data_IF_727089819262
#
_entry.id   IF_727089819262
#
_cell.length_a   1.000
_cell.length_b   1.000
_cell.length_c   1.000
_cell.angle_alpha   90.00
_cell.angle_beta   90.00
_cell.angle_gamma   90.00
#
_symmetry.space_group_name_H-M   'P 1'
#
loop_
_entity.id
_entity.type
_entity.pdbx_description
1 polymer ?
#
# COMPACT_ATOMS: atom_id res chain seq x y z
N UNK A 1 22.08 4.26 -5.54
CA UNK A 1 22.08 3.60 -6.92
C UNK A 1 21.31 4.34 -7.89
N UNK A 2 21.47 5.21 -9.07
CA UNK A 2 21.39 6.23 -10.26
C UNK A 2 20.47 4.87 -10.86
N UNK A 3 19.81 5.63 -11.56
CA UNK A 3 18.74 5.08 -12.92
C UNK A 3 19.18 4.37 -14.09
N UNK A 4 20.62 4.62 -14.54
CA UNK A 4 21.79 4.29 -15.07
C UNK A 4 22.43 2.93 -14.45
N UNK A 5 22.60 3.06 -13.53
CA UNK A 5 23.17 1.51 -12.53
C UNK A 5 22.60 0.40 -12.72
N UNK A 6 21.37 0.45 -12.13
CA UNK A 6 19.76 -0.84 -12.82
C UNK A 6 19.60 -1.25 -14.35
N UNK A 7 19.45 0.18 -15.35
CA UNK A 7 19.74 -0.55 -16.59
C UNK A 7 20.84 -1.20 -16.61
N UNK A 8 22.02 -0.81 -16.56
CA UNK A 8 22.89 -1.55 -16.96
C UNK A 8 22.83 -2.74 -16.47
N UNK A 9 22.31 -3.55 -15.47
CA UNK A 9 22.69 -4.46 -14.63
C UNK A 9 21.27 -5.45 -15.05
N UNK A 10 19.81 -4.28 -15.31
CA UNK A 10 19.18 -5.71 -16.21
C UNK A 10 19.92 -5.89 -17.52
N UNK A 11 20.51 -5.17 -18.32
CA UNK A 11 21.16 -5.30 -19.52
C UNK A 11 21.42 -6.39 -19.48
N UNK A 12 22.61 -6.66 -17.85
CA UNK A 12 23.79 -8.13 -18.05
C UNK A 12 22.97 -8.85 -17.95
N UNK A 13 21.97 -8.57 -17.04
CA UNK A 13 21.27 -10.88 -17.09
C UNK A 13 20.50 -10.77 -18.34
N UNK A 14 20.16 -9.78 -19.18
CA UNK A 14 19.35 -10.50 -20.45
C UNK A 14 20.53 -10.89 -21.19
N UNK A 15 21.74 -10.17 -21.28
CA UNK A 15 22.37 -10.72 -22.23
C UNK A 15 23.06 -12.22 -21.71
N UNK A 16 22.95 -12.45 -20.02
CA UNK A 16 23.70 -13.58 -19.42
C UNK A 16 21.87 -14.84 -20.01
N UNK A 17 21.13 -14.07 -19.57
CA UNK A 17 19.70 -15.12 -20.38
C UNK A 17 19.40 -15.06 -21.65
N UNK A 18 20.15 -14.57 -22.69
CA UNK A 18 20.24 -14.55 -24.15
C UNK A 18 21.29 -15.96 -24.59
N UNK A 19 22.55 -15.16 -23.74
CA UNK A 19 24.08 -16.19 -24.23
C UNK A 19 24.34 -15.74 -25.80
N UNK A 20 24.01 -14.31 -25.93
CA UNK A 20 24.38 -13.68 -26.85
C UNK A 20 24.39 -12.15 -26.80
N UNK A 21 25.26 -11.57 -27.20
CA UNK A 21 25.43 -10.07 -26.77
C UNK A 21 24.44 -9.00 -27.59
N UNK A 22 23.85 -7.94 -27.01
CA UNK A 22 22.49 -7.10 -26.91
C UNK A 22 22.83 -6.35 -28.52
N UNK A 23 22.31 -6.18 -29.58
CA UNK A 23 22.47 -5.86 -30.62
C UNK A 23 22.01 -4.39 -30.85
N UNK A 24 21.74 -4.28 -30.13
CA UNK A 24 20.25 -2.67 -29.72
C UNK A 24 20.29 -2.20 -28.18
N UNK A 25 20.25 -0.80 -28.39
CA UNK A 25 20.47 0.08 -26.85
C UNK A 25 18.92 -0.78 -26.14
N UNK A 26 18.04 -0.74 -26.47
CA UNK A 26 16.57 -1.06 -26.03
C UNK A 26 15.72 -1.95 -26.57
N UNK A 27 16.46 -3.66 -25.97
CA UNK A 27 15.51 -4.63 -26.79
C UNK A 27 14.54 -4.83 -26.28
N UNK A 28 13.59 -5.59 -27.37
CA UNK A 28 12.56 -6.40 -27.22
C UNK A 28 12.20 -7.32 -26.27
N UNK A 29 11.78 -7.42 -25.15
CA UNK A 29 11.83 -8.10 -24.37
C UNK A 29 10.28 -9.25 -24.28
N UNK A 30 10.25 -10.50 -24.14
CA UNK A 30 8.72 -11.19 -23.84
C UNK A 30 8.94 -10.73 -22.53
N UNK A 31 7.31 -11.33 -22.22
CA UNK A 31 6.69 -11.75 -20.76
C UNK A 31 7.56 -12.10 -19.92
N UNK A 32 8.26 -13.50 -20.35
CA UNK A 32 8.66 -14.23 -19.50
C UNK A 32 9.88 -14.22 -19.39
N UNK A 33 10.86 -13.17 -20.43
CA UNK A 33 12.06 -12.69 -19.70
C UNK A 33 11.83 -11.37 -19.14
N UNK A 34 10.99 -10.64 -19.44
CA UNK A 34 10.70 -9.44 -18.11
C UNK A 34 10.63 -10.37 -17.20
N UNK A 35 9.00 -11.27 -16.70
CA UNK A 35 9.20 -12.04 -15.28
C UNK A 35 10.76 -12.10 -14.52
N UNK A 36 11.57 -13.15 -15.11
CA UNK A 36 12.94 -13.61 -14.92
C UNK A 36 13.82 -12.15 -14.87
N UNK A 37 13.91 -11.46 -15.34
CA UNK A 37 14.91 -10.73 -14.77
C UNK A 37 13.86 -9.23 -13.88
N UNK A 38 13.03 -9.16 -13.78
CA UNK A 38 12.41 -8.50 -12.71
C UNK A 38 12.12 -9.50 -11.58
N UNK A 39 12.45 -10.97 -11.62
CA UNK A 39 12.38 -12.17 -10.32
C UNK A 39 11.19 -12.04 -9.66
N UNK A 40 10.38 -11.53 -10.81
CA UNK A 40 8.50 -12.21 -10.31
C UNK A 40 7.77 -13.28 -11.57
N UNK A 41 7.03 -13.67 -10.84
CA UNK A 41 6.07 -14.55 -11.96
C UNK A 41 5.86 -13.56 -13.15
N UNK A 42 5.60 -14.49 -14.34
CA UNK A 42 5.15 -14.44 -15.36
C UNK A 42 3.69 -13.31 -15.14
N UNK A 43 2.79 -13.95 -14.29
CA UNK A 43 1.49 -13.30 -14.03
C UNK A 43 1.36 -12.30 -13.84
N UNK A 44 2.26 -11.58 -12.87
CA UNK A 44 2.38 -10.43 -12.22
C UNK A 44 2.69 -9.34 -13.29
N UNK A 45 3.78 -9.75 -14.51
CA UNK A 45 4.25 -8.96 -15.68
C UNK A 45 2.65 -8.71 -16.14
N UNK A 46 1.93 -9.88 -16.66
CA UNK A 46 0.89 -9.74 -17.35
C UNK A 46 -0.28 -8.55 -16.88
N UNK A 47 -0.11 -9.03 -15.33
CA UNK A 47 -1.16 -8.13 -14.58
C UNK A 47 -0.64 -6.36 -14.69
N UNK A 48 0.29 -6.59 -14.95
CA UNK A 48 0.59 -4.96 -15.14
C UNK A 48 0.63 -4.50 -16.68
N UNK A 49 0.45 -5.17 -17.45
CA UNK A 49 0.51 -5.04 -19.20
C UNK A 49 -1.16 -4.99 -19.13
N UNK A 50 -1.87 -5.61 -18.65
CA UNK A 50 -3.47 -5.34 -18.73
C UNK A 50 -4.04 -4.03 -17.61
N UNK A 51 -3.24 -3.69 -16.35
CA UNK A 51 -3.03 -2.41 -16.01
C UNK A 51 -3.17 -1.03 -16.64
N UNK A 52 -2.09 -1.52 -17.31
CA UNK A 52 -1.78 -0.63 -18.38
C UNK A 52 0.04 0.48 -17.63
N UNK A 53 -0.38 -0.04 -16.73
CA UNK A 53 1.15 0.21 -15.83
C UNK A 53 2.47 -0.65 -16.44
N UNK A 54 2.95 -1.24 -17.56
CA UNK A 54 3.84 -1.46 -18.39
C UNK A 54 3.16 -1.76 -20.13
N UNK A 55 3.55 -0.82 -20.63
CA UNK A 55 3.50 -0.69 -22.06
C UNK A 55 3.63 -1.72 -23.06
N UNK A 56 2.70 -2.56 -23.72
CA UNK A 56 3.52 -3.59 -24.38
C UNK A 56 3.43 -2.86 -25.93
N UNK A 57 4.09 -2.93 -26.85
CA UNK A 57 4.90 -2.28 -27.94
C UNK A 57 3.90 -2.75 -29.32
N UNK A 58 3.76 -3.77 -28.62
CA UNK A 58 3.32 -4.75 -29.61
C UNK A 58 1.97 -6.12 -28.98
N UNK A 59 0.59 -5.92 -28.70
CA UNK A 59 -0.37 -6.60 -28.48
C UNK A 59 -0.38 -7.81 -29.04
N UNK A 60 -0.33 -8.14 -30.40
CA UNK A 60 -0.25 -9.65 -30.64
C UNK A 60 0.83 -10.39 -30.07
N UNK A 61 2.30 -9.70 -30.12
CA UNK A 61 3.41 -10.76 -29.41
C UNK A 61 3.43 -10.60 -28.10
N UNK A 62 3.60 -9.61 -27.67
CA UNK A 62 3.20 -9.21 -26.10
C UNK A 62 4.65 -8.59 -25.95
N UNK A 63 5.61 -8.12 -26.62
CA UNK A 63 6.80 -7.12 -26.51
C UNK A 63 6.52 -5.98 -25.62
N UNK A 64 7.90 -6.21 -25.01
CA UNK A 64 8.01 -5.23 -23.96
C UNK A 64 9.19 -4.31 -23.94
N UNK A 65 9.58 -2.66 -24.20
CA UNK A 65 10.74 -2.96 -23.96
C UNK A 65 11.91 -3.17 -22.55
N UNK A 66 13.09 -3.14 -22.75
CA UNK A 66 13.55 -3.07 -21.43
C UNK A 66 13.68 -2.04 -20.45
N UNK A 67 13.58 -0.69 -21.33
CA UNK A 67 13.47 0.13 -20.68
C UNK A 67 12.02 0.73 -19.84
N UNK A 68 11.30 0.43 -20.57
CA UNK A 68 9.98 0.37 -19.82
C UNK A 68 9.41 -0.55 -18.95
N UNK A 69 10.52 -2.12 -18.66
CA UNK A 69 10.20 -3.16 -17.76
C UNK A 69 10.86 -2.65 -16.78
N UNK A 70 12.29 -2.01 -16.80
CA UNK A 70 13.21 -1.52 -15.77
C UNK A 70 12.41 -0.17 -14.86
N UNK A 71 12.06 1.02 -15.81
CA UNK A 71 10.89 1.64 -15.16
C UNK A 71 9.65 1.42 -14.54
N UNK A 72 9.14 -0.05 -14.59
CA UNK A 72 7.94 -0.38 -14.23
C UNK A 72 7.50 -0.37 -13.15
N UNK A 73 8.79 -0.58 -12.44
CA UNK A 73 8.70 -0.37 -10.63
C UNK A 73 7.65 -1.40 -10.07
N UNK A 74 8.15 -2.75 -10.49
CA UNK A 74 6.72 -3.78 -10.14
C UNK A 74 6.66 -3.76 -8.40
N UNK A 75 7.26 -3.61 -8.13
CA UNK A 75 7.42 -3.60 -6.45
C UNK A 75 5.83 -2.59 -6.11
N UNK A 76 6.33 -1.63 -6.49
CA UNK A 76 5.23 -0.53 -6.58
C UNK A 76 3.86 -0.48 -6.54
N UNK A 77 3.06 -1.61 -7.72
CA UNK A 77 1.88 -1.87 -7.38
C UNK A 77 1.29 -3.07 -6.78
N UNK A 78 0.01 -3.03 -6.39
CA UNK A 78 -0.30 -4.15 -5.55
C UNK A 78 -1.58 -4.53 -6.04
N UNK A 79 -2.37 -5.78 -6.28
CA UNK A 79 -3.59 -6.35 -6.14
C UNK A 79 -4.42 -6.05 -4.81
N UNK A 80 -5.55 -5.44 -4.77
CA UNK A 80 -6.54 -5.44 -3.60
C UNK A 80 -6.28 -6.65 -2.59
N UNK A 81 -6.14 -7.86 -3.41
CA UNK A 81 -5.83 -9.41 -2.52
C UNK A 81 -4.70 -9.37 -1.67
N UNK A 82 -3.33 -8.61 -2.21
CA UNK A 82 -2.05 -8.55 -1.85
C UNK A 82 -1.97 -7.35 -0.78
N UNK A 83 -2.91 -6.23 -1.05
CA UNK A 83 -3.10 -4.89 -0.02
C UNK A 83 -3.64 -5.63 0.94
N UNK A 84 -4.65 -6.83 1.00
CA UNK A 84 -5.57 -7.40 2.12
C UNK A 84 -4.17 -8.21 3.48
N UNK A 85 -3.42 -8.80 2.31
CA UNK A 85 -2.24 -9.46 3.38
C UNK A 85 -1.07 -8.77 3.81
N UNK A 86 -0.96 -7.19 3.48
CA UNK A 86 -0.19 -6.63 4.15
C UNK A 86 -1.09 -5.56 5.40
N UNK A 87 -2.22 -5.40 5.15
CA UNK A 87 -3.18 -4.51 5.94
C UNK A 87 -4.17 -5.18 7.29
N UNK A 88 -4.22 -7.05 7.27
CA UNK A 88 -4.66 -8.37 7.64
C UNK A 88 -6.33 -7.82 7.48
N UNK A 89 -6.35 -7.36 6.76
CA UNK A 89 -7.76 -7.41 5.93
C UNK A 89 -8.26 -8.17 4.96
N UNK A 90 -9.23 -8.42 4.80
CA UNK A 90 -10.37 -9.52 3.73
C UNK A 90 -10.24 -8.00 2.35
N UNK A 91 -10.78 -8.69 1.39
CA UNK A 91 -10.63 -7.78 0.22
C UNK A 91 -11.37 -6.40 0.40
N UNK A 92 -12.83 -7.11 0.89
CA UNK A 92 -14.02 -5.96 1.39
C UNK A 92 -13.38 -5.11 1.83
N UNK A 93 -12.46 -5.49 3.28
CA UNK A 93 -11.66 -4.42 3.60
C UNK A 93 -11.36 -3.33 3.40
N UNK A 94 -10.60 -4.07 2.75
CA UNK A 94 -9.46 -2.82 1.96
C UNK A 94 -10.60 -1.90 0.90
N UNK A 95 -11.33 -2.82 0.01
CA UNK A 95 -12.40 -1.76 -0.69
C UNK A 95 -13.04 -0.77 0.18
N UNK A 96 -13.48 -0.96 1.39
CA UNK A 96 -13.46 0.03 1.94
C UNK A 96 -12.71 1.18 2.30
N UNK A 97 -11.15 0.91 2.15
CA UNK A 97 -10.39 1.74 2.87
C UNK A 97 -10.36 3.00 1.54
N UNK A 98 -10.57 2.23 0.04
CA UNK A 98 -10.32 2.69 -0.58
C UNK A 98 -11.57 3.85 -1.41
N UNK A 99 -12.74 2.87 -0.70
CA UNK A 99 -14.17 3.81 -0.93
C UNK A 99 -14.19 5.52 0.47
N UNK A 100 -13.29 4.98 1.21
CA UNK A 100 -12.85 5.91 2.38
C UNK A 100 -12.01 7.09 2.35
N UNK A 101 -11.18 6.78 1.41
CA UNK A 101 -10.42 7.77 0.66
C UNK A 101 -8.79 7.74 1.65
N UNK A 102 -8.79 6.57 1.95
CA UNK A 102 -7.69 6.40 2.92
C UNK A 102 -6.49 5.22 1.99
N UNK A 103 -6.84 5.10 1.23
CA UNK A 103 -6.54 4.29 -0.27
C UNK A 103 -6.22 5.27 -1.68
N UNK A 104 -6.02 4.93 -2.51
CA UNK A 104 -6.33 5.77 -3.54
C UNK A 104 -6.01 4.57 -4.70
N UNK A 105 -7.05 4.46 -5.91
CA UNK A 105 -7.18 3.17 -6.55
C UNK A 105 -6.86 3.96 -8.10
N UNK A 106 -5.85 3.55 -9.07
CA UNK A 106 -5.17 3.57 -10.26
C UNK A 106 -5.52 2.55 -11.36
N UNK A 107 -6.59 2.45 -11.34
CA UNK A 107 -6.99 1.03 -12.56
C UNK A 107 -7.71 -0.07 -11.90
N UNK A 108 -7.67 -1.01 -12.23
CA UNK A 108 -8.61 -2.10 -11.78
C UNK A 108 -7.99 -3.43 -11.25
N UNK A 109 -6.97 -3.74 -11.84
CA UNK A 109 -5.76 -5.13 -11.56
C UNK A 109 -4.92 -5.14 -10.26
N UNK A 110 -4.39 -3.46 -10.71
CA UNK A 110 -3.32 -3.49 -9.40
C UNK A 110 -3.19 -1.92 -9.11
N UNK A 111 -4.62 -1.87 -8.40
CA UNK A 111 -4.73 -0.36 -8.36
C UNK A 111 -4.44 0.30 -7.71
N UNK A 112 -3.52 -0.41 -6.26
CA UNK A 112 -2.68 -0.06 -5.34
C UNK A 112 -1.52 0.54 -5.32
N UNK A 113 -0.92 1.75 -5.15
CA UNK A 113 0.56 1.58 -4.94
C UNK A 113 1.11 0.99 -3.16
N UNK A 114 1.89 0.10 -3.52
CA UNK A 114 2.71 -0.71 -2.04
C UNK A 114 2.83 0.67 -1.13
N UNK A 115 3.77 1.85 -1.78
CA UNK A 115 4.19 2.83 -0.80
C UNK A 115 2.66 3.09 0.28
N UNK A 116 1.83 3.54 -0.34
CA UNK A 116 0.48 4.19 0.46
C UNK A 116 0.01 2.90 1.10
N UNK A 117 0.04 2.03 0.27
CA UNK A 117 -0.37 0.62 1.48
C UNK A 117 0.60 0.38 2.88
N UNK A 118 1.90 0.80 2.69
CA UNK A 118 2.89 0.46 3.79
C UNK A 118 2.78 1.41 4.38
N UNK A 119 2.51 2.63 3.93
CA UNK A 119 2.73 4.10 4.97
C UNK A 119 0.68 4.07 6.16
N UNK A 120 0.22 3.03 5.61
CA UNK A 120 -0.88 3.06 5.87
C UNK A 120 -1.06 2.16 6.73
N UNK A 121 -0.50 1.07 6.36
CA UNK A 121 -0.36 0.04 7.78
C UNK A 121 0.16 0.29 9.22
N UNK A 122 1.42 0.90 8.72
CA UNK A 122 2.06 1.69 9.66
C UNK A 122 1.26 2.41 10.30
N UNK A 123 0.82 3.56 9.90
CA UNK A 123 -0.38 4.26 10.61
C UNK A 123 -1.53 3.48 11.61
N UNK A 124 -2.16 2.85 10.56
CA UNK A 124 -2.82 1.75 11.44
C UNK A 124 -2.66 0.75 12.59
N UNK A 125 -1.52 0.93 13.10
CA UNK A 125 -0.93 0.27 14.07
C UNK A 125 -0.59 1.31 15.36
N UNK A 126 -1.24 2.38 15.05
CA UNK A 126 -1.35 3.66 16.28
C UNK A 126 -3.14 3.76 16.11
N UNK A 127 -3.99 3.27 15.58
CA UNK A 127 -5.46 3.04 15.46
C UNK A 127 -5.93 2.09 16.51
N UNK A 128 -6.91 2.34 17.25
CA UNK A 128 -8.15 1.18 18.04
C UNK A 128 -9.34 1.09 17.08
N UNK A 129 -9.33 -0.35 17.71
CA UNK A 129 -11.08 -0.26 17.73
C UNK A 129 -12.06 -0.27 18.66
N UNK A 130 -13.41 0.43 18.63
CA UNK A 130 -14.39 0.79 19.89
C UNK A 130 -13.98 0.16 20.71
N UNK A 131 -14.14 -1.37 20.88
CA UNK A 131 -14.14 -2.10 21.93
C UNK A 131 -12.41 -1.79 22.94
N UNK A 132 -11.81 -1.98 21.98
CA UNK A 132 -10.27 -1.55 22.26
C UNK A 132 -10.10 -0.29 23.15
N UNK A 133 -10.92 0.76 22.56
CA UNK A 133 -11.09 2.68 23.64
C UNK A 133 -11.65 2.15 24.64
N UNK A 134 -13.06 1.26 24.56
CA UNK A 134 -13.82 1.55 25.36
C UNK A 134 -13.53 0.70 26.72
N UNK A 135 -12.48 -0.39 26.87
CA UNK A 135 -11.58 -1.36 27.25
C UNK A 135 -10.46 -0.03 28.53
N UNK A 136 -9.71 0.61 27.53
CA UNK A 136 -8.76 1.50 27.65
C UNK A 136 -9.35 2.64 28.31
N UNK A 137 -10.23 3.24 27.94
CA UNK A 137 -11.09 4.30 28.68
C UNK A 137 -12.00 4.00 30.17
N UNK A 138 -12.47 2.41 30.27
CA UNK A 138 -13.12 2.38 31.27
C UNK A 138 -14.65 2.43 31.31
N UNK A 139 -14.85 2.59 29.60
CA UNK A 139 -16.38 2.81 29.61
C UNK A 139 -16.98 2.24 28.21
N UNK A 140 -18.61 2.24 28.34
CA UNK A 140 -18.89 1.58 26.99
C UNK A 140 -18.59 1.20 25.89
N UNK A 141 -18.82 0.92 24.54
CA UNK A 141 -18.78 1.67 23.29
C UNK A 141 -19.71 2.13 22.45
N UNK A 142 -20.97 2.38 23.63
CA UNK A 142 -21.61 3.75 22.75
C UNK A 142 -21.17 5.15 23.63
N UNK A 143 -20.75 4.92 24.52
CA UNK A 143 -20.14 6.30 25.02
C UNK A 143 -18.66 6.82 23.89
N UNK A 144 -18.13 5.49 23.78
CA UNK A 144 -16.98 5.64 22.83
C UNK A 144 -17.53 6.52 20.99
N UNK A 145 -18.72 5.67 21.01
CA UNK A 145 -19.25 6.61 19.48
C UNK A 145 -19.48 7.78 19.72
N UNK A 146 -20.13 8.34 20.83
CA UNK A 146 -20.82 9.38 21.26
C UNK A 146 -19.33 10.16 21.04
N UNK A 147 -18.22 10.04 21.68
CA UNK A 147 -17.33 11.11 22.37
C UNK A 147 -16.58 11.21 20.67
N UNK A 148 -16.45 10.22 19.73
CA UNK A 148 -16.49 10.42 17.88
C UNK A 148 -16.91 11.22 17.36
N UNK A 149 -18.60 11.78 18.01
CA UNK A 149 -19.58 12.07 17.27
C UNK A 149 -19.64 13.36 17.66
N UNK A 150 -18.92 13.70 18.64
CA UNK A 150 -18.91 14.92 19.78
C UNK A 150 -17.68 15.58 19.31
N UNK A 151 -16.98 14.80 18.83
CA UNK A 151 -15.73 15.45 18.22
C UNK A 151 -14.77 15.70 19.33
N UNK A 152 -15.01 15.34 20.92
CA UNK A 152 -14.50 14.41 21.76
C UNK A 152 -13.34 13.42 21.58
N UNK A 153 -13.36 12.73 20.51
CA UNK A 153 -12.17 11.80 19.72
C UNK A 153 -12.34 12.24 18.09
N UNK A 154 -11.49 12.21 17.87
CA UNK A 154 -11.28 11.94 16.11
C UNK A 154 -10.96 10.96 15.51
N UNK A 155 -11.91 11.21 14.45
CA UNK A 155 -11.93 9.75 13.44
C UNK A 155 -11.30 9.05 12.64
N UNK A 156 -10.61 8.55 12.65
CA UNK A 156 -9.31 7.55 11.36
C UNK A 156 -9.90 7.67 9.81
N UNK A 157 -10.99 7.36 9.82
CA UNK A 157 -11.85 7.17 8.50
C UNK A 157 -11.82 6.09 8.46
N UNK A 158 -11.01 4.42 9.20
CA UNK A 158 -11.29 3.52 9.09
C UNK A 158 -12.53 2.36 10.38
N UNK A 159 -13.43 2.23 10.22
CA UNK A 159 -14.54 1.96 10.25
C UNK A 159 -14.16 0.84 11.20
N UNK A 160 -13.22 0.28 10.85
CA UNK A 160 -12.64 -1.18 11.75
C UNK A 160 -11.75 -1.03 13.04
N UNK A 161 -11.08 0.58 12.98
CA UNK A 161 -10.36 1.41 13.67
C UNK A 161 -10.04 2.70 14.02
N UNK A 162 -11.60 3.23 14.30
CA UNK A 162 -12.18 4.42 14.19
C UNK A 162 -11.44 5.05 15.08
N UNK A 163 -10.29 4.82 15.93
CA UNK A 163 -10.03 5.83 17.13
C UNK A 163 -8.22 5.94 17.03
N UNK A 164 -7.76 6.88 17.28
CA UNK A 164 -6.54 7.33 17.45
C UNK A 164 -5.87 6.75 19.09
N UNK A 165 -4.77 6.09 19.12
CA UNK A 165 -4.48 5.52 20.24
C UNK A 165 -3.84 7.06 21.42
N UNK A 166 -3.11 7.82 20.65
CA UNK A 166 -2.72 8.66 21.49
C UNK A 166 -4.15 9.69 21.71
N UNK A 167 -4.89 10.10 21.35
CA UNK A 167 -6.10 10.92 21.71
C UNK A 167 -6.63 9.96 23.07
N UNK A 168 -6.82 8.85 22.67
CA UNK A 168 -7.42 7.73 24.12
C UNK A 168 -6.36 8.42 25.59
N UNK A 169 -5.14 8.07 24.77
CA UNK A 169 -3.77 8.11 26.41
C UNK A 169 -4.05 9.97 26.71
N UNK A 170 -4.19 10.81 25.51
CA UNK A 170 -4.29 12.16 26.10
C UNK A 170 -5.90 12.20 26.72
N UNK A 171 -6.25 12.18 26.32
CA UNK A 171 -7.95 12.27 27.41
C UNK A 171 -8.07 11.09 28.57
N UNK A 172 -7.14 10.48 29.22
CA UNK A 172 -6.98 9.78 29.85
C UNK A 172 -5.90 10.46 30.97
N UNK A 173 -4.80 11.19 30.64
CA UNK A 173 -4.09 12.35 31.24
C UNK A 173 -4.93 13.70 31.65
N UNK A 174 -5.88 14.13 31.18
CA UNK A 174 -6.42 15.37 31.08
C UNK A 174 -7.62 14.75 32.30
N UNK A 175 -7.99 13.18 32.33
CA UNK A 175 -9.08 13.00 33.45
C UNK A 175 -8.42 12.75 34.91
N UNK A 176 -7.11 12.60 34.80
CA UNK A 176 -6.22 12.10 35.77
C UNK A 176 -5.83 13.44 36.26
N UNK A 177 -5.77 14.51 35.62
CA UNK A 177 -5.28 15.97 36.48
C UNK A 177 -6.10 16.61 37.47
N UNK A 178 -6.07 16.44 38.84
CA UNK A 178 -6.98 17.10 40.24
C UNK A 178 -6.88 17.77 39.86
N UNK A 179 -7.94 18.67 39.93
CA UNK A 179 -7.98 20.76 39.45
C UNK A 179 -6.77 20.94 40.68
N UNK A 180 -6.20 22.22 40.73
CA UNK A 180 -5.53 22.49 41.84
C UNK A 180 -6.43 22.74 42.93
N UNK A 181 -6.64 22.50 44.24
CA UNK A 181 -7.00 22.83 45.12
C UNK A 181 -6.81 24.34 45.58
N UNK A 182 -7.82 25.23 45.88
CA UNK A 182 -7.42 26.75 45.56
C UNK A 182 -7.45 26.75 46.93
N UNK A 183 -6.25 27.40 46.90
CA UNK A 183 -5.22 27.89 48.73
C UNK A 183 -6.71 28.40 48.80
N UNK A 184 -6.69 28.55 50.19
CA UNK A 184 -7.86 29.67 51.24
C UNK A 184 -6.79 30.45 51.88
#
# INVERSE_FOLDING_TARGET
>A
MGAGDVDREFRARLIELLGEPLMVDDPLVTTAQAALLLEVPPQRVAGLIRAGHLPARSRAHRRLLLSDVVRSGLDQWMSVAEAGVVLGLGQTGVRRLITAGLLTAHGKELPLRREDVDVLARLRESWWSVPTAASALGVDADEVHRMLRTGQLTNTCDIARPVYRHEVAAFLATRHHPAPLKAS
#
